data_IF_175839608778
#
_entry.id   IF_175839608778
#
_cell.length_a   1.000
_cell.length_b   1.000
_cell.length_c   1.000
_cell.angle_alpha   90.00
_cell.angle_beta   90.00
_cell.angle_gamma   90.00
#
_symmetry.space_group_name_H-M   'P 1'
#
loop_
_entity.id
_entity.type
_entity.pdbx_description
1 polymer ?
#
# COMPACT_ATOMS: atom_id res chain seq x y z
N UNK A 1 -43.10 3.13 49.94
CA UNK A 1 -41.19 3.33 50.29
C UNK A 1 -40.52 2.78 49.15
N UNK A 2 -40.33 4.03 48.29
CA UNK A 2 -39.69 4.62 47.99
C UNK A 2 -38.46 4.28 47.72
N UNK A 3 -37.35 5.27 46.94
CA UNK A 3 -35.82 5.30 47.22
C UNK A 3 -34.86 4.16 46.50
N UNK A 4 -34.70 4.55 45.41
CA UNK A 4 -33.19 4.92 44.72
C UNK A 4 -32.32 4.74 44.98
N UNK A 5 -31.13 4.04 43.84
CA UNK A 5 -30.55 5.20 43.23
C UNK A 5 -29.56 4.69 41.86
N UNK A 6 -30.09 5.25 40.74
CA UNK A 6 -29.25 5.13 39.71
C UNK A 6 -27.47 5.48 40.08
N UNK A 7 -26.69 4.44 39.14
CA UNK A 7 -25.69 5.14 38.74
C UNK A 7 -25.13 5.08 37.14
N UNK A 8 -25.08 6.45 36.38
CA UNK A 8 -25.05 6.40 35.04
C UNK A 8 -23.35 6.24 34.94
N UNK A 9 -22.83 5.16 33.93
CA UNK A 9 -21.76 4.88 33.68
C UNK A 9 -21.77 5.30 32.01
N UNK A 10 -21.74 6.39 31.33
CA UNK A 10 -21.59 6.86 29.85
C UNK A 10 -19.97 5.60 28.74
N UNK A 11 -20.96 5.60 28.17
CA UNK A 11 -20.09 5.15 27.03
C UNK A 11 -19.49 6.05 26.37
N UNK A 12 -18.36 6.41 26.94
CA UNK A 12 -17.18 7.22 25.99
C UNK A 12 -17.30 6.29 24.57
N UNK A 13 -18.26 6.97 23.78
CA UNK A 13 -17.89 6.42 22.68
C UNK A 13 -16.75 7.44 21.70
N UNK A 14 -15.46 6.63 22.22
CA UNK A 14 -14.54 6.52 21.30
C UNK A 14 -14.81 6.38 19.77
N UNK A 15 -15.03 8.08 18.87
CA UNK A 15 -14.64 8.00 17.30
C UNK A 15 -13.96 7.06 16.81
N UNK A 16 -14.52 5.95 16.19
CA UNK A 16 -13.54 5.17 15.11
C UNK A 16 -12.93 6.02 14.46
N UNK A 17 -11.65 6.18 14.75
CA UNK A 17 -10.64 7.28 13.79
C UNK A 17 -10.69 6.80 12.28
N UNK A 18 -11.02 7.83 11.51
CA UNK A 18 -11.32 8.13 10.07
C UNK A 18 -9.90 6.70 9.29
N UNK A 19 -10.21 5.67 9.35
CA UNK A 19 -9.36 4.23 8.46
C UNK A 19 -10.40 4.40 7.24
N UNK A 20 -9.41 4.88 6.53
CA UNK A 20 -10.10 4.58 4.63
C UNK A 20 -10.94 5.90 4.26
N UNK A 21 -10.37 6.86 4.62
CA UNK A 21 -11.39 8.08 4.48
C UNK A 21 -10.69 8.22 3.23
N UNK A 22 -10.80 8.62 1.51
CA UNK A 22 -10.14 8.80 0.49
C UNK A 22 -10.45 9.88 -0.46
N UNK A 23 -11.88 10.53 -0.15
CA UNK A 23 -12.44 11.63 -0.99
C UNK A 23 -13.05 12.89 0.18
N UNK A 24 -13.44 13.81 -0.15
CA UNK A 24 -14.34 14.57 0.48
C UNK A 24 -15.27 15.74 -0.76
N UNK A 25 -16.60 15.62 -0.20
CA UNK A 25 -17.01 16.64 -0.67
C UNK A 25 -17.08 17.58 0.24
N UNK A 26 -16.36 19.22 -0.22
CA UNK A 26 -16.11 20.28 0.27
C UNK A 26 -17.44 21.34 0.12
N UNK A 27 -18.27 21.90 1.01
CA UNK A 27 -19.50 22.59 0.61
C UNK A 27 -18.73 23.99 0.33
N UNK A 28 -19.75 24.39 -0.75
CA UNK A 28 -18.96 26.23 -1.26
C UNK A 28 -19.79 26.76 -0.02
N UNK A 29 -20.52 26.66 0.74
CA UNK A 29 -20.68 27.74 2.36
C UNK A 29 -20.14 26.87 3.23
N UNK A 30 -19.03 27.54 3.61
CA UNK A 30 -18.04 26.94 4.93
C UNK A 30 -19.11 27.02 6.44
N UNK A 31 -20.22 27.51 5.97
CA UNK A 31 -21.01 27.09 7.53
C UNK A 31 -21.65 25.43 7.41
N UNK A 32 -21.55 25.01 6.21
CA UNK A 32 -21.53 23.39 6.46
C UNK A 32 -20.42 22.52 6.51
N UNK A 33 -20.48 21.27 7.12
CA UNK A 33 -19.75 20.51 7.41
C UNK A 33 -18.87 19.62 6.15
N UNK A 34 -17.77 19.47 5.69
CA UNK A 34 -17.35 18.76 4.78
C UNK A 34 -18.15 17.16 4.82
N UNK A 35 -18.33 16.33 4.09
CA UNK A 35 -18.51 15.37 3.82
C UNK A 35 -17.54 14.69 3.38
N UNK A 36 -17.36 13.34 4.83
CA UNK A 36 -15.90 12.19 3.83
C UNK A 36 -16.65 11.25 3.40
N UNK A 37 -15.55 10.65 2.35
CA UNK A 37 -16.22 9.34 1.57
C UNK A 37 -15.06 8.47 1.89
N UNK A 38 -15.28 7.34 2.24
CA UNK A 38 -14.63 6.31 3.37
C UNK A 38 -14.69 4.52 1.69
N UNK A 39 -13.73 3.92 1.92
CA UNK A 39 -13.34 2.64 1.19
C UNK A 39 -14.79 1.80 1.40
N UNK A 40 -14.90 1.87 2.55
CA UNK A 40 -15.51 0.91 3.38
C UNK A 40 -17.03 1.25 3.08
N UNK A 41 -17.33 2.53 3.06
CA UNK A 41 -18.63 3.60 3.34
C UNK A 41 -18.98 4.38 1.77
N UNK A 42 -19.11 3.93 0.64
CA UNK A 42 -19.61 4.64 -0.75
C UNK A 42 -20.55 5.25 -0.59
N UNK A 43 -21.39 5.43 0.20
CA UNK A 43 -23.14 6.21 0.02
C UNK A 43 -23.11 7.81 0.78
N UNK A 44 -22.87 8.38 0.32
CA UNK A 44 -22.70 10.04 0.40
C UNK A 44 -23.85 10.27 1.00
N UNK A 45 -24.13 10.51 2.84
CA UNK A 45 -25.11 11.33 3.55
C UNK A 45 -24.94 12.78 3.76
N UNK A 46 -25.37 13.59 2.98
CA UNK A 46 -25.32 14.79 3.64
C UNK A 46 -26.79 15.85 3.93
N UNK A 47 -26.95 16.53 4.03
CA UNK A 47 -27.79 17.78 3.71
C UNK A 47 -27.73 18.00 2.15
N UNK A 48 -29.14 18.72 1.99
CA UNK A 48 -29.41 18.65 0.39
C UNK A 48 -30.04 19.91 -0.21
N UNK A 49 -30.38 20.68 0.79
CA UNK A 49 -30.96 22.25 1.04
C UNK A 49 -30.36 23.08 2.18
N UNK A 50 -30.06 24.63 2.09
CA UNK A 50 -29.48 25.37 3.07
C UNK A 50 -30.96 25.62 3.89
N UNK A 51 -30.90 24.87 5.16
CA UNK A 51 -31.45 25.64 6.39
C UNK A 51 -33.16 25.53 6.20
N UNK A 52 -34.01 24.63 6.40
CA UNK A 52 -35.14 24.23 6.84
C UNK A 52 -35.62 22.99 7.20
N UNK A 53 -34.65 22.59 8.69
CA UNK A 53 -35.19 21.17 8.99
C UNK A 53 -34.58 19.45 8.13
N UNK A 54 -33.91 19.92 7.17
CA UNK A 54 -33.50 18.92 6.57
C UNK A 54 -33.03 17.75 6.73
N UNK A 55 -33.38 16.50 7.07
CA UNK A 55 -32.52 15.45 7.47
C UNK A 55 -31.35 14.99 6.23
N UNK A 56 -30.46 14.58 7.33
CA UNK A 56 -29.32 14.19 5.97
C UNK A 56 -30.09 12.65 4.94
N UNK A 57 -29.59 13.32 3.88
CA UNK A 57 -30.29 11.87 2.93
C UNK A 57 -29.04 11.08 2.31
N UNK A 58 -29.11 10.01 1.77
CA UNK A 58 -28.40 9.40 1.28
C UNK A 58 -29.11 9.63 -0.23
N UNK A 59 -27.93 10.57 -0.80
CA UNK A 59 -28.68 10.97 -2.22
C UNK A 59 -27.63 10.38 -3.29
N UNK A 60 -26.21 10.35 -3.22
CA UNK A 60 -25.37 9.66 -3.87
C UNK A 60 -24.23 8.22 -3.16
N UNK A 61 -23.77 7.67 -4.44
CA UNK A 61 -22.45 6.63 -4.14
C UNK A 61 -21.22 6.84 -5.22
N UNK A 62 -20.30 6.65 -4.16
CA UNK A 62 -19.37 7.62 -4.41
C UNK A 62 -18.15 6.51 -4.42
N UNK A 63 -17.67 6.10 -6.10
CA UNK A 63 -16.26 5.33 -6.02
C UNK A 63 -15.16 5.35 -6.38
N UNK A 64 -13.68 5.04 -5.93
CA UNK A 64 -12.78 5.18 -6.56
C UNK A 64 -12.59 4.80 -7.95
N UNK A 65 -12.56 5.36 -9.19
CA UNK A 65 -12.52 5.00 -10.46
C UNK A 65 -10.65 3.85 -10.46
N UNK A 66 -10.56 3.52 -12.30
CA UNK A 66 -9.78 3.16 -12.26
C UNK A 66 -8.51 3.80 -12.43
N UNK A 67 -8.12 4.80 -11.96
CA UNK A 67 -7.00 5.31 -11.85
C UNK A 67 -7.04 6.13 -10.29
N UNK A 68 -5.89 6.68 -9.73
CA UNK A 68 -5.54 7.24 -8.42
C UNK A 68 -6.13 9.01 -8.45
N UNK A 69 -7.06 9.03 -9.63
CA UNK A 69 -7.56 10.61 -10.08
C UNK A 69 -8.60 10.80 -10.07
N UNK A 70 -8.98 9.41 -10.53
CA UNK A 70 -10.90 9.45 -10.96
C UNK A 70 -11.70 8.49 -9.97
N UNK A 71 -12.45 8.76 -9.72
CA UNK A 71 -14.19 8.23 -8.91
C UNK A 71 -14.95 8.48 -9.61
N UNK A 72 -15.85 7.87 -9.62
CA UNK A 72 -17.27 7.35 -10.23
C UNK A 72 -18.57 7.89 -9.02
N UNK A 73 -19.22 8.72 -9.55
CA UNK A 73 -20.22 8.88 -8.79
C UNK A 73 -21.96 8.25 -9.78
N UNK A 74 -22.49 7.98 -8.46
CA UNK A 74 -24.01 7.57 -9.15
C UNK A 74 -24.86 7.95 -8.46
N UNK A 75 -25.93 8.26 -8.74
CA UNK A 75 -27.39 9.19 -7.94
C UNK A 75 -27.91 7.91 -7.08
N UNK A 76 -28.55 8.03 -6.12
CA UNK A 76 -29.03 6.93 -5.68
C UNK A 76 -30.24 8.08 -4.78
N UNK A 77 -31.28 8.76 -5.38
CA UNK A 77 -32.39 9.76 -4.57
C UNK A 77 -33.52 9.47 -5.94
N UNK A 78 -34.43 9.37 -5.52
CA UNK A 78 -35.48 9.80 -6.62
C UNK A 78 -35.37 10.86 -7.59
N UNK A 79 -34.92 11.81 -7.54
CA UNK A 79 -35.05 12.58 -7.95
C UNK A 79 -33.68 13.39 -8.64
N UNK A 80 -33.26 14.12 -9.77
CA UNK A 80 -31.81 14.36 -10.75
C UNK A 80 -30.70 15.26 -9.66
N UNK A 81 -29.53 14.77 -9.95
CA UNK A 81 -28.46 15.55 -9.45
C UNK A 81 -27.86 16.09 -10.53
N UNK A 82 -26.73 16.96 -10.22
CA UNK A 82 -25.88 17.42 -11.20
C UNK A 82 -24.42 17.70 -10.94
N UNK A 83 -23.85 17.04 -12.06
CA UNK A 83 -22.97 17.20 -11.58
C UNK A 83 -21.91 18.18 -12.79
N UNK A 84 -20.98 18.61 -12.48
CA UNK A 84 -20.74 19.74 -13.36
C UNK A 84 -21.40 20.25 -14.43
N UNK A 85 -22.51 21.12 -14.15
CA UNK A 85 -23.72 21.47 -14.79
C UNK A 85 -24.32 20.47 -15.58
N UNK A 86 -24.16 19.17 -15.42
CA UNK A 86 -24.69 17.76 -16.21
C UNK A 86 -26.10 17.32 -15.31
N UNK A 87 -27.26 17.22 -15.88
CA UNK A 87 -28.00 16.43 -15.04
C UNK A 87 -28.72 15.36 -14.96
N UNK A 88 -27.77 14.50 -13.84
CA UNK A 88 -27.51 12.90 -13.97
C UNK A 88 -28.85 12.61 -13.44
N UNK A 89 -29.31 11.61 -13.94
CA UNK A 89 -30.67 10.28 -13.28
C UNK A 89 -29.53 9.29 -12.86
N UNK A 90 -29.90 7.91 -13.53
CA UNK A 90 -29.52 6.65 -12.55
C UNK A 90 -28.01 6.19 -13.23
N UNK A 91 -27.44 6.88 -13.92
CA UNK A 91 -26.28 6.72 -14.68
C UNK A 91 -25.13 7.05 -13.68
N UNK A 92 -23.95 5.99 -14.04
CA UNK A 92 -22.70 6.17 -13.53
C UNK A 92 -21.58 7.09 -14.25
N UNK A 93 -20.95 8.11 -13.96
CA UNK A 93 -20.52 8.86 -14.42
C UNK A 93 -19.30 9.18 -13.49
N UNK A 94 -18.15 9.40 -14.06
CA UNK A 94 -17.18 9.93 -14.02
C UNK A 94 -16.48 11.82 -13.04
N UNK A 95 -16.02 11.74 -12.51
CA UNK A 95 -15.70 12.95 -11.10
C UNK A 95 -14.33 12.94 -11.45
N UNK A 96 -13.59 13.89 -11.07
CA UNK A 96 -12.13 14.24 -11.13
C UNK A 96 -12.61 15.48 -9.63
N UNK A 97 -11.07 15.60 -9.24
CA UNK A 97 -11.04 16.56 -8.18
C UNK A 97 -10.67 18.09 -8.63
N UNK A 98 -11.90 18.85 -8.00
CA UNK A 98 -12.49 19.77 -8.70
C UNK A 98 -14.04 20.13 -9.31
N UNK A 99 -14.68 18.65 -9.32
CA UNK A 99 -15.56 18.40 -9.87
C UNK A 99 -17.02 19.24 -9.06
N UNK A 100 -17.98 19.60 -9.37
CA UNK A 100 -19.24 20.92 -8.66
C UNK A 100 -20.22 19.96 -8.72
N UNK A 101 -20.65 19.17 -7.98
CA UNK A 101 -21.86 18.51 -7.32
C UNK A 101 -22.91 19.51 -6.49
N UNK A 102 -24.09 18.70 -7.10
CA UNK A 102 -25.30 19.32 -6.20
C UNK A 102 -26.45 18.31 -6.09
N UNK A 103 -26.80 18.11 -4.84
CA UNK A 103 -27.82 16.66 -4.88
C UNK A 103 -29.55 17.15 -4.95
N UNK A 104 -29.48 17.85 -5.87
CA UNK A 104 -30.98 18.33 -6.36
C UNK A 104 -30.96 18.50 -8.58
N UNK A 105 -32.35 18.88 -8.60
CA UNK A 105 -32.34 18.93 -9.93
C UNK A 105 -32.01 20.65 -9.94
N UNK A 106 -31.47 21.38 -9.51
CA UNK A 106 -30.98 22.76 -10.07
C UNK A 106 -30.00 23.42 -9.21
N UNK A 107 -29.15 24.45 -8.79
CA UNK A 107 -28.95 24.62 -8.33
C UNK A 107 -29.05 25.73 -7.47
N UNK A 108 -30.24 26.15 -7.27
CA UNK A 108 -30.98 27.06 -6.84
C UNK A 108 -31.86 26.69 -5.46
N UNK A 109 -31.43 26.80 -4.26
CA UNK A 109 -32.23 25.90 -3.39
C UNK A 109 -31.58 24.92 -2.60
N UNK A 110 -30.25 24.29 -3.71
CA UNK A 110 -29.78 23.07 -3.01
C UNK A 110 -27.75 23.76 -2.47
N UNK A 111 -27.20 22.44 -1.83
CA UNK A 111 -26.11 22.76 -1.49
C UNK A 111 -25.49 22.45 -2.29
N UNK A 112 -24.30 23.00 -2.72
CA UNK A 112 -23.30 23.00 -3.95
C UNK A 112 -21.44 22.23 -3.13
N UNK A 113 -21.63 21.01 -3.72
CA UNK A 113 -20.20 20.70 -3.53
C UNK A 113 -19.28 20.93 -4.12
N UNK A 114 -17.94 20.73 -3.89
CA UNK A 114 -16.74 20.18 -4.32
C UNK A 114 -16.01 19.42 -4.29
N UNK A 115 -16.11 17.94 -4.80
CA UNK A 115 -15.59 16.37 -5.06
C UNK A 115 -14.11 17.08 -4.73
N UNK A 116 -13.32 16.61 -4.11
CA UNK A 116 -12.03 16.54 -3.52
C UNK A 116 -11.10 15.06 -3.34
N UNK A 117 -10.18 14.90 -3.79
CA UNK A 117 -9.81 13.30 -3.32
C UNK A 117 -8.20 14.17 -1.96
N UNK A 118 -9.09 13.45 -0.84
CA UNK A 118 -8.24 13.73 0.21
C UNK A 118 -7.09 12.75 -0.42
N UNK A 119 -6.19 13.25 -0.80
CA UNK A 119 -5.00 12.75 -0.81
C UNK A 119 -4.42 12.07 0.38
N UNK A 120 -4.64 10.67 0.37
CA UNK A 120 -4.11 9.96 1.97
C UNK A 120 -3.02 10.18 1.57
N UNK A 121 -1.73 11.09 2.05
CA UNK A 121 -0.25 11.72 1.93
C UNK A 121 0.25 10.52 0.87
N UNK A 122 0.06 10.99 -0.22
CA UNK A 122 0.27 10.46 -1.54
C UNK A 122 1.94 10.05 -1.79
N UNK A 123 2.31 9.24 -1.00
CA UNK A 123 3.58 8.95 -0.92
C UNK A 123 3.87 7.98 -1.98
N UNK A 124 2.66 7.89 -2.98
CA UNK A 124 2.99 6.79 -3.97
C UNK A 124 3.05 7.48 -5.32
N UNK A 125 3.17 8.84 -5.58
CA UNK A 125 3.29 9.13 -6.54
C UNK A 125 4.94 9.02 -7.55
N UNK A 126 5.43 8.86 -6.66
CA UNK A 126 7.13 8.26 -7.18
C UNK A 126 7.15 6.68 -6.80
N UNK A 127 6.18 6.01 -6.28
CA UNK A 127 6.39 4.55 -6.71
C UNK A 127 5.70 3.63 -7.09
N UNK A 128 7.06 3.19 -7.98
CA UNK A 128 6.47 1.70 -9.00
C UNK A 128 6.47 0.49 -8.39
N UNK A 129 5.09 0.58 -8.50
CA UNK A 129 4.74 -1.14 -7.88
C UNK A 129 5.31 -2.34 -8.90
N UNK A 130 6.20 -3.21 -8.34
CA UNK A 130 6.62 -3.95 -9.03
C UNK A 130 6.26 -5.33 -8.41
N UNK A 131 5.50 -5.80 -9.31
CA UNK A 131 5.40 -7.72 -8.83
C UNK A 131 6.24 -8.60 -9.49
N UNK A 132 6.86 -9.20 -8.17
CA UNK A 132 7.99 -9.66 -7.50
C UNK A 132 7.14 -11.31 -7.44
N UNK A 133 8.25 -11.99 -7.82
CA UNK A 133 7.18 -13.56 -7.30
C UNK A 133 8.47 -13.74 -6.51
N UNK A 134 8.32 -14.43 -5.13
CA UNK A 134 8.88 -14.60 -3.96
C UNK A 134 9.30 -16.01 -4.62
N UNK A 135 9.43 -16.64 -5.18
CA UNK A 135 10.52 -17.54 -5.81
C UNK A 135 11.85 -17.78 -6.44
N UNK A 136 11.39 -16.54 -6.79
CA UNK A 136 12.76 -15.64 -7.31
C UNK A 136 13.91 -14.81 -6.74
N UNK A 137 13.19 -14.60 -5.82
CA UNK A 137 14.18 -14.27 -3.76
C UNK A 137 14.67 -15.21 -3.17
N UNK A 138 14.91 -15.82 -3.80
CA UNK A 138 15.61 -17.52 -3.02
C UNK A 138 16.83 -17.93 -3.24
N UNK A 139 17.73 -18.43 -2.40
CA UNK A 139 19.18 -18.89 -2.21
C UNK A 139 18.94 -19.95 -3.33
N UNK A 140 19.69 -20.33 -4.35
CA UNK A 140 19.76 -21.59 -4.66
C UNK A 140 20.36 -22.37 -4.03
N UNK A 141 21.18 -22.00 -3.36
CA UNK A 141 21.56 -22.99 -2.11
C UNK A 141 21.22 -23.60 -1.00
N UNK A 142 20.54 -22.78 -0.05
CA UNK A 142 19.69 -23.29 0.96
C UNK A 142 17.91 -23.13 0.39
N UNK A 143 17.31 -22.36 -0.27
CA UNK A 143 16.36 -22.72 -0.38
C UNK A 143 15.27 -21.56 0.06
N UNK A 144 15.89 -21.02 0.97
CA UNK A 144 15.36 -19.79 1.42
C UNK A 144 15.93 -18.58 0.84
N UNK A 145 14.49 -17.70 1.44
CA UNK A 145 14.78 -15.77 0.81
C UNK A 145 16.36 -15.67 0.88
N UNK A 146 16.74 -14.55 0.39
CA UNK A 146 18.28 -14.51 0.57
C UNK A 146 18.40 -14.00 2.22
N UNK A 147 19.28 -13.92 2.48
CA UNK A 147 19.93 -12.88 3.83
C UNK A 147 21.38 -12.43 3.74
N UNK A 148 21.13 -11.29 3.55
CA UNK A 148 22.97 -10.61 3.40
C UNK A 148 23.02 -10.27 1.81
N UNK A 149 22.71 -10.53 0.72
CA UNK A 149 22.62 -11.30 -0.16
C UNK A 149 23.94 -10.62 -0.94
N UNK A 150 25.25 -11.36 -1.53
CA UNK A 150 25.41 -11.20 -2.21
C UNK A 150 25.28 -11.74 -4.26
N UNK A 151 25.90 -10.95 -5.04
CA UNK A 151 25.78 -11.01 -6.55
C UNK A 151 27.02 -11.27 -6.74
N UNK A 152 27.07 -12.43 -7.48
CA UNK A 152 28.09 -13.02 -8.41
C UNK A 152 28.53 -12.49 -9.83
N UNK A 153 29.66 -12.16 -10.22
CA UNK A 153 30.16 -11.92 -11.18
C UNK A 153 31.03 -12.67 -11.86
N UNK A 154 30.89 -13.10 -13.27
CA UNK A 154 29.83 -12.20 -14.70
C UNK A 154 28.70 -12.58 -14.44
N UNK A 155 28.15 -13.42 -13.70
CA UNK A 155 26.85 -14.01 -14.13
C UNK A 155 25.54 -13.62 -13.58
N UNK A 156 25.86 -12.66 -12.52
CA UNK A 156 24.79 -11.56 -11.68
C UNK A 156 23.89 -12.61 -10.51
N UNK A 157 24.42 -14.04 -10.60
CA UNK A 157 23.50 -14.76 -9.60
C UNK A 157 23.48 -14.48 -8.24
N UNK A 158 22.24 -14.27 -7.67
CA UNK A 158 22.48 -13.60 -5.90
C UNK A 158 22.19 -15.41 -5.11
N UNK A 159 23.07 -14.99 -3.81
CA UNK A 159 22.97 -15.82 -2.79
C UNK A 159 23.01 -15.40 -1.69
N UNK A 160 22.58 -16.17 -0.35
CA UNK A 160 23.23 -15.30 0.73
C UNK A 160 24.78 -15.29 0.96
N UNK A 161 25.43 -14.54 2.02
CA UNK A 161 26.53 -14.02 1.86
C UNK A 161 27.10 -15.58 2.12
N UNK A 162 26.44 -15.88 3.42
CA UNK A 162 26.80 -17.22 4.55
C UNK A 162 26.95 -18.74 3.52
N UNK A 163 26.13 -18.88 2.73
CA UNK A 163 25.94 -19.66 1.74
C UNK A 163 27.28 -19.94 1.16
N UNK A 164 26.99 -18.60 0.83
CA UNK A 164 28.11 -18.36 -0.98
C UNK A 164 29.57 -18.31 -0.02
N UNK A 165 29.78 -17.53 0.68
CA UNK A 165 31.45 -17.96 1.49
C UNK A 165 31.50 -19.41 1.70
N UNK A 166 30.59 -20.58 2.52
CA UNK A 166 30.46 -21.55 2.56
C UNK A 166 30.79 -22.31 1.70
N UNK A 167 30.10 -22.04 0.52
CA UNK A 167 30.85 -22.70 -1.23
C UNK A 167 32.27 -22.24 -1.23
N UNK A 168 32.81 -21.32 -1.28
CA UNK A 168 34.13 -20.45 -1.65
C UNK A 168 34.92 -21.39 -0.52
N UNK A 169 34.63 -21.48 0.59
CA UNK A 169 35.65 -22.20 1.25
C UNK A 169 35.69 -23.85 1.14
N UNK A 170 34.62 -24.89 0.82
CA UNK A 170 34.57 -25.56 0.36
C UNK A 170 35.29 -25.94 -1.45
N UNK A 171 35.02 -25.18 -2.08
CA UNK A 171 35.98 -25.34 -3.15
C UNK A 171 37.55 -25.02 -3.75
N UNK A 172 38.06 -24.10 -2.41
CA UNK A 172 39.01 -23.81 -2.82
C UNK A 172 39.91 -24.96 -1.59
N UNK A 173 39.42 -25.86 -0.44
CA UNK A 173 39.92 -27.03 0.02
C UNK A 173 39.69 -27.84 -0.69
N UNK A 174 39.26 -28.55 -1.54
CA UNK A 174 39.21 -29.27 -2.81
C UNK A 174 40.32 -28.90 -3.89
N UNK A 175 40.76 -28.16 -4.05
CA UNK A 175 41.48 -27.83 -5.27
C UNK A 175 43.09 -27.89 -4.99
N UNK A 176 43.87 -28.84 -5.69
CA UNK A 176 45.39 -29.01 -5.80
C UNK A 176 45.91 -27.96 -5.72
N UNK A 177 45.58 -27.30 -6.47
CA UNK A 177 46.27 -25.88 -7.46
C UNK A 177 45.57 -24.47 -6.76
N UNK A 178 45.70 -23.73 -6.27
CA UNK A 178 45.62 -22.61 -6.16
C UNK A 178 45.10 -21.50 -6.53
N UNK A 179 44.99 -21.62 -7.80
CA UNK A 179 44.86 -20.96 -8.81
C UNK A 179 43.71 -21.26 -9.70
N UNK A 180 42.87 -22.37 -9.37
CA UNK A 180 41.31 -22.56 -9.83
C UNK A 180 40.24 -21.65 -9.06
N UNK A 181 40.01 -20.50 -9.61
CA UNK A 181 38.62 -19.91 -9.48
C UNK A 181 37.44 -20.61 -9.09
N UNK A 182 36.90 -19.99 -8.26
CA UNK A 182 35.31 -20.61 -7.79
C UNK A 182 34.75 -21.02 -8.82
N UNK A 183 33.53 -22.10 -9.10
CA UNK A 183 31.97 -22.11 -10.12
C UNK A 183 31.49 -21.25 -9.12
N UNK A 184 30.14 -20.73 -9.93
CA UNK A 184 28.80 -19.78 -9.60
C UNK A 184 28.18 -21.54 -9.30
N UNK A 185 27.48 -21.72 -8.19
CA UNK A 185 26.77 -22.84 -7.74
C UNK A 185 25.63 -23.10 -8.34
N UNK A 186 24.72 -22.14 -9.12
CA UNK A 186 23.74 -22.31 -10.08
C UNK A 186 24.03 -22.29 -11.19
N UNK A 187 24.87 -21.67 -12.43
CA UNK A 187 25.07 -21.37 -13.51
C UNK A 187 26.67 -22.27 -13.97
N UNK A 188 27.33 -22.05 -12.97
CA UNK A 188 28.51 -22.55 -12.91
C UNK A 188 30.10 -22.47 -13.61
N UNK A 189 29.05 -21.27 -14.41
CA UNK A 189 30.69 -19.61 -14.37
C UNK A 189 31.29 -19.08 -13.51
N UNK A 190 33.02 -19.47 -14.10
CA UNK A 190 33.54 -19.27 -13.37
C UNK A 190 33.57 -17.81 -12.71
N UNK A 191 33.65 -18.00 -11.00
CA UNK A 191 33.52 -16.96 -10.86
C UNK A 191 34.95 -15.22 -10.49
N UNK A 192 34.63 -14.46 -10.76
CA UNK A 192 35.60 -13.43 -10.98
C UNK A 192 35.37 -12.52 -9.81
N UNK A 193 34.22 -11.89 -9.20
CA UNK A 193 34.40 -11.05 -8.04
C UNK A 193 32.90 -11.54 -7.84
N UNK A 194 32.38 -11.08 -6.62
CA UNK A 194 31.23 -11.13 -5.86
C UNK A 194 31.60 -10.09 -4.21
N UNK A 195 30.54 -9.69 -4.55
CA UNK A 195 30.24 -8.17 -3.51
C UNK A 195 28.63 -8.30 -3.04
N UNK A 196 28.02 -7.23 -1.50
CA UNK A 196 27.03 -7.37 -1.18
C UNK A 196 26.18 -6.55 -1.88
N UNK A 197 25.35 -6.81 -2.42
CA UNK A 197 23.80 -5.98 -2.79
C UNK A 197 22.79 -5.46 -1.67
N UNK A 198 23.22 -4.09 -1.69
CA UNK A 198 22.10 -3.21 -0.71
C UNK A 198 20.57 -3.06 -1.34
N UNK A 199 20.58 -3.16 -2.77
CA UNK A 199 19.25 -3.05 -2.93
C UNK A 199 18.76 -4.30 -3.29
N UNK A 200 18.91 -5.65 -3.33
CA UNK A 200 18.99 -6.67 -3.24
C UNK A 200 18.26 -6.91 -1.54
N UNK A 201 18.86 -6.38 -0.67
CA UNK A 201 18.32 -6.66 0.94
C UNK A 201 17.45 -5.98 1.21
N UNK A 202 17.35 -4.58 0.52
CA UNK A 202 16.22 -3.88 0.53
C UNK A 202 14.70 -4.41 0.20
N UNK A 203 14.90 -5.61 -0.99
CA UNK A 203 14.11 -6.29 -0.83
C UNK A 203 13.80 -7.35 -0.37
N UNK A 204 14.80 -8.19 0.16
CA UNK A 204 14.61 -8.89 1.15
C UNK A 204 14.11 -8.95 2.35
N UNK A 205 13.89 -7.46 3.37
CA UNK A 205 13.62 -6.53 4.08
C UNK A 205 12.20 -5.83 4.03
N UNK A 206 11.50 -6.02 2.68
CA UNK A 206 10.63 -5.74 1.98
C UNK A 206 9.63 -6.52 2.41
N UNK A 207 10.29 -7.96 1.42
CA UNK A 207 9.27 -8.85 1.55
C UNK A 207 9.39 -9.76 2.78
N UNK A 208 10.13 -9.76 3.85
CA UNK A 208 10.07 -10.22 5.13
C UNK A 208 9.00 -9.31 5.72
N UNK A 209 8.83 -7.89 5.67
CA UNK A 209 7.88 -7.11 6.25
C UNK A 209 6.00 -7.45 5.95
N UNK A 210 6.29 -8.04 4.46
CA UNK A 210 4.47 -8.23 3.81
C UNK A 210 4.82 -9.63 4.30
N UNK A 211 5.60 -10.94 5.15
CA UNK A 211 5.96 -12.01 4.88
C UNK A 211 6.06 -12.54 6.02
N UNK A 212 5.45 -12.39 6.95
CA UNK A 212 6.26 -12.66 8.04
C UNK A 212 6.87 -14.21 8.55
N UNK A 213 5.72 -15.22 7.76
CA UNK A 213 5.79 -16.72 7.15
C UNK A 213 7.41 -16.77 6.97
N UNK A 214 7.83 -16.03 6.66
CA UNK A 214 9.38 -16.32 5.51
C UNK A 214 10.57 -15.91 6.68
N UNK A 215 10.04 -15.53 7.49
CA UNK A 215 11.42 -15.26 8.49
C UNK A 215 12.26 -16.51 9.32
N UNK A 216 13.60 -16.45 8.64
CA UNK A 216 14.21 -17.30 9.72
C UNK A 216 14.31 -16.93 11.18
N UNK A 217 14.35 -18.23 11.79
CA UNK A 217 14.91 -18.38 13.27
C UNK A 217 16.41 -17.96 13.50
N UNK A 218 16.40 -16.97 14.32
CA UNK A 218 17.70 -15.96 15.41
C UNK A 218 18.94 -17.10 14.76
N UNK A 219 18.88 -18.41 15.49
CA UNK A 219 19.77 -19.66 15.15
C UNK A 219 20.49 -19.49 13.78
N UNK A 220 19.25 -19.70 12.65
CA UNK A 220 19.50 -20.12 11.37
C UNK A 220 20.55 -18.47 11.21
N UNK A 221 20.06 -17.72 11.45
CA UNK A 221 20.54 -16.32 10.77
C UNK A 221 21.89 -16.02 11.39
N UNK A 222 22.00 -16.47 12.61
CA UNK A 222 23.69 -16.67 13.81
C UNK A 222 24.51 -17.31 12.76
N UNK A 223 23.97 -18.53 12.33
CA UNK A 223 24.60 -19.85 11.78
C UNK A 223 25.38 -18.85 10.35
N UNK A 224 24.00 -18.33 9.69
CA UNK A 224 24.40 -17.93 8.38
C UNK A 224 25.59 -16.98 8.72
N UNK A 225 25.28 -15.84 9.56
CA UNK A 225 26.15 -14.86 9.32
C UNK A 225 27.62 -15.15 10.15
N UNK A 226 27.94 -16.54 10.99
CA UNK A 226 29.04 -16.73 11.01
C UNK A 226 30.00 -17.70 9.96
N UNK A 227 29.09 -17.66 8.81
CA UNK A 227 29.85 -17.70 7.75
C UNK A 227 30.38 -16.71 6.97
N UNK A 228 29.34 -15.79 7.36
CA UNK A 228 29.51 -14.71 6.32
C UNK A 228 30.89 -13.76 5.96
N UNK A 229 31.60 -14.09 4.56
CA UNK A 229 33.27 -13.63 4.79
C UNK A 229 33.14 -12.23 3.55
N UNK A 230 32.28 -12.59 2.71
CA UNK A 230 32.17 -10.93 1.97
C UNK A 230 31.67 -9.64 2.25
N UNK A 231 32.27 -8.72 2.60
CA UNK A 231 32.56 -7.47 3.16
C UNK A 231 32.05 -6.24 1.97
N UNK A 232 33.13 -6.35 0.66
CA UNK A 232 32.81 -5.41 0.23
C UNK A 232 30.96 -5.45 -0.70
N UNK A 233 31.08 -4.07 -0.89
CA UNK A 233 29.89 -3.81 -2.10
C UNK A 233 29.91 -4.48 -3.08
N UNK A 234 28.97 -4.67 -3.61
CA UNK A 234 28.89 -4.79 -5.45
C UNK A 234 29.20 -3.40 -5.68
N UNK A 235 29.81 -3.05 -6.52
CA UNK A 235 30.69 -1.91 -7.93
C UNK A 235 30.01 -1.70 -9.00
#
# INVERSE_FOLDING_TARGET
MDSGECSNSNPSASSPAAAGVWAKLVPADSAYPEVAVAEGDAVVCSLVAPAAGGEELAWCEIRRGGDASSATIRNLSSDAIIVDGRVIQQELVDIKPGSKIVPGPQEEGHLVYTFDITAAKDHDKNNVKILLDIENAKCSICLNLWHDVVTVAPCFHNFCNGCFSEWLRRSSSKSRDKSQSAACPQCRTSVQSVGRNHFLHNIEEAILQAFSSLQRSDDEIALLESYASVKSNLV
#
